data_IF_749873779039
#
_entry.id   IF_749873779039
#
_cell.length_a   1.000
_cell.length_b   1.000
_cell.length_c   1.000
_cell.angle_alpha   90.00
_cell.angle_beta   90.00
_cell.angle_gamma   90.00
#
_symmetry.space_group_name_H-M   'P 1'
#
loop_
_entity.id
_entity.type
_entity.pdbx_description
1 polymer ?
#
# COMPACT_ATOMS: atom_id res chain seq x y z
N UNK A 1 9.61 3.41 -20.07
CA UNK A 1 10.68 3.75 -19.22
C UNK A 1 10.66 3.02 -17.79
N UNK A 2 10.47 1.56 -17.70
CA UNK A 2 10.41 1.13 -16.57
C UNK A 2 11.98 0.27 -16.25
N UNK A 3 12.71 0.82 -15.72
CA UNK A 3 14.56 0.49 -15.31
C UNK A 3 13.66 -0.99 -14.66
N UNK A 4 14.26 -2.00 -14.96
CA UNK A 4 14.27 -3.75 -14.32
C UNK A 4 15.70 -3.11 -13.13
N UNK A 5 15.17 -2.93 -11.86
CA UNK A 5 15.93 -3.54 -11.02
C UNK A 5 16.00 -4.89 -10.36
N UNK A 6 16.62 -5.73 -11.31
CA UNK A 6 16.51 -7.63 -11.01
C UNK A 6 16.96 -7.68 -9.69
N UNK A 7 17.64 -6.48 -8.90
CA UNK A 7 18.69 -6.68 -7.94
C UNK A 7 18.53 -5.58 -6.64
N UNK A 8 18.38 -5.79 -5.86
CA UNK A 8 17.95 -4.49 -4.53
C UNK A 8 19.47 -4.97 -3.92
N UNK A 9 20.22 -4.07 -3.30
CA UNK A 9 21.37 -4.43 -2.53
C UNK A 9 20.83 -3.18 -1.30
N UNK A 10 20.48 -3.94 0.18
CA UNK A 10 20.49 -3.15 0.75
C UNK A 10 21.47 -3.71 2.56
N UNK A 11 21.55 -2.27 3.06
CA UNK A 11 22.70 -2.82 3.68
C UNK A 11 22.58 -1.21 5.33
N UNK A 12 22.45 -1.50 6.51
CA UNK A 12 21.92 -1.34 7.54
C UNK A 12 23.64 -0.34 7.90
N UNK A 13 23.26 0.75 8.18
CA UNK A 13 24.66 1.68 8.14
C UNK A 13 25.41 1.96 9.64
N UNK A 14 25.43 0.61 10.44
CA UNK A 14 26.12 0.32 11.55
C UNK A 14 27.56 0.54 11.55
N UNK A 15 27.90 1.64 12.11
CA UNK A 15 29.30 2.42 12.13
C UNK A 15 29.41 2.40 13.67
N UNK A 16 30.97 1.81 14.55
CA UNK A 16 31.29 2.13 15.53
C UNK A 16 32.05 3.58 15.90
N UNK A 17 31.35 3.83 16.53
CA UNK A 17 31.72 5.86 17.32
C UNK A 17 32.20 5.48 18.67
N UNK A 18 32.78 6.18 19.03
CA UNK A 18 33.15 7.28 20.14
C UNK A 18 32.49 8.61 20.46
N UNK A 19 32.03 8.32 21.57
CA UNK A 19 30.91 10.06 21.65
C UNK A 19 31.63 10.54 23.08
N UNK A 20 32.00 11.75 22.81
CA UNK A 20 32.85 12.15 24.28
C UNK A 20 31.67 13.39 24.69
N UNK A 21 31.65 13.39 25.93
CA UNK A 21 30.56 14.41 26.58
C UNK A 21 31.68 14.91 27.72
N UNK A 22 31.06 16.57 27.74
CA UNK A 22 31.98 17.61 28.18
C UNK A 22 33.36 16.77 28.63
N UNK A 23 33.97 16.32 27.72
CA UNK A 23 35.69 15.62 28.38
C UNK A 23 35.28 14.35 29.36
N UNK A 24 34.47 14.42 30.05
CA UNK A 24 34.45 13.60 31.24
C UNK A 24 33.71 12.04 31.34
N UNK A 25 33.16 11.91 29.96
CA UNK A 25 32.40 10.77 29.77
C UNK A 25 32.59 10.70 28.20
N UNK A 26 33.11 9.04 28.35
CA UNK A 26 33.38 8.64 26.88
C UNK A 26 32.70 6.94 26.80
N UNK A 27 32.25 6.66 25.36
CA UNK A 27 31.86 5.76 25.16
C UNK A 27 31.86 5.54 23.95
N UNK A 28 32.52 3.60 23.48
CA UNK A 28 32.64 3.17 22.73
C UNK A 28 31.55 2.75 22.22
N UNK A 29 30.96 2.57 20.84
CA UNK A 29 29.21 1.68 20.50
C UNK A 29 29.16 2.02 19.30
N UNK A 30 28.01 0.91 18.70
CA UNK A 30 27.31 1.00 17.81
C UNK A 30 26.32 1.80 17.17
N UNK A 31 26.44 2.70 15.84
CA UNK A 31 25.45 3.96 16.07
C UNK A 31 24.93 3.60 14.70
N UNK A 32 23.41 3.43 14.75
CA UNK A 32 22.94 3.54 13.29
C UNK A 32 22.90 4.82 12.46
N UNK A 33 23.66 4.70 11.39
CA UNK A 33 23.28 6.23 10.02
C UNK A 33 22.19 5.99 9.77
N UNK A 34 21.08 7.01 10.05
CA UNK A 34 19.37 7.06 9.27
C UNK A 34 19.39 8.42 8.78
N UNK A 35 19.25 8.66 7.82
CA UNK A 35 18.81 9.71 6.78
C UNK A 35 17.50 10.52 6.58
N UNK A 36 16.68 9.45 7.01
CA UNK A 36 14.81 9.15 7.33
C UNK A 36 15.08 9.93 8.27
N UNK A 37 16.00 10.26 9.71
CA UNK A 37 15.71 10.75 11.03
C UNK A 37 15.76 12.31 10.45
N UNK A 38 15.12 13.04 11.19
CA UNK A 38 15.30 14.78 11.42
C UNK A 38 16.18 15.23 12.87
N UNK A 39 16.21 14.10 13.85
CA UNK A 39 17.51 14.61 14.75
C UNK A 39 18.34 13.34 15.34
N UNK A 40 19.12 13.18 15.67
CA UNK A 40 20.14 12.16 16.38
C UNK A 40 19.32 11.87 17.90
N UNK A 41 19.67 10.70 18.05
CA UNK A 41 18.79 10.03 19.60
C UNK A 41 19.64 9.10 20.19
N UNK A 42 19.55 9.35 21.36
CA UNK A 42 20.40 8.14 22.20
C UNK A 42 19.57 7.78 23.28
N UNK A 43 19.58 5.99 23.37
CA UNK A 43 18.96 5.66 25.08
C UNK A 43 18.97 5.72 25.80
N UNK A 44 18.29 6.74 26.78
CA UNK A 44 18.80 7.13 28.39
C UNK A 44 19.64 6.21 29.34
N UNK A 45 19.74 5.11 29.23
CA UNK A 45 20.22 3.97 29.96
C UNK A 45 21.87 3.90 29.54
N UNK A 46 21.91 4.62 28.42
CA UNK A 46 23.51 4.48 27.93
C UNK A 46 24.42 5.57 28.65
N UNK A 47 23.49 6.81 29.11
CA UNK A 47 24.25 8.35 29.40
C UNK A 47 23.91 8.48 30.49
N UNK A 48 24.91 8.80 31.50
CA UNK A 48 24.86 9.76 33.28
C UNK A 48 23.83 10.68 33.32
N UNK A 49 22.73 10.27 33.96
CA UNK A 49 21.54 11.60 34.11
C UNK A 49 22.02 12.88 34.87
N UNK A 50 23.16 13.27 34.82
CA UNK A 50 23.78 14.47 35.37
C UNK A 50 24.67 14.89 33.75
N UNK A 51 24.16 14.82 32.63
CA UNK A 51 24.47 15.77 31.79
C UNK A 51 23.16 15.67 30.95
N UNK A 52 21.64 15.27 31.48
CA UNK A 52 20.34 15.65 30.79
C UNK A 52 20.20 16.66 31.17
N UNK A 53 19.56 17.37 29.72
CA UNK A 53 19.09 19.07 30.07
C UNK A 53 17.31 18.52 29.18
N UNK A 54 16.70 19.20 30.63
CA UNK A 54 15.39 19.62 29.85
C UNK A 54 14.99 19.74 28.61
N UNK A 55 13.75 19.52 28.17
CA UNK A 55 13.26 19.71 27.02
C UNK A 55 11.76 19.43 26.51
N UNK A 56 11.15 20.67 25.95
CA UNK A 56 9.68 20.19 25.34
C UNK A 56 9.57 19.69 24.09
N UNK A 57 10.25 19.59 23.41
CA UNK A 57 10.73 19.06 22.17
C UNK A 57 9.57 18.12 21.59
N UNK A 58 8.90 18.05 20.53
CA UNK A 58 7.81 16.80 20.22
C UNK A 58 8.30 16.30 18.67
N UNK A 59 8.53 14.81 18.53
CA UNK A 59 8.76 14.06 17.52
C UNK A 59 7.43 13.27 16.97
N UNK A 60 7.63 13.77 15.73
CA UNK A 60 6.77 13.03 15.02
C UNK A 60 7.19 11.45 14.70
N UNK A 61 6.70 10.12 14.94
CA UNK A 61 7.35 9.29 14.30
C UNK A 61 7.01 8.44 13.50
N UNK A 62 6.94 7.41 12.32
CA UNK A 62 6.43 6.69 11.49
C UNK A 62 5.48 6.13 11.61
N UNK A 63 5.06 6.12 12.41
CA UNK A 63 3.31 5.41 13.43
C UNK A 63 2.50 6.47 13.10
N UNK A 64 2.94 7.84 13.55
CA UNK A 64 2.20 8.68 13.32
C UNK A 64 1.82 9.53 14.48
N UNK A 65 2.49 8.52 15.49
CA UNK A 65 2.30 9.48 17.02
C UNK A 65 3.43 10.27 17.04
N UNK A 66 2.98 11.28 18.29
CA UNK A 66 3.72 12.21 18.73
C UNK A 66 4.67 11.76 20.17
N UNK A 67 5.83 11.45 19.98
CA UNK A 67 6.96 10.99 20.92
C UNK A 67 7.48 12.78 22.03
N UNK A 68 6.60 13.11 22.86
CA UNK A 68 7.12 14.19 24.08
C UNK A 68 8.93 13.78 24.15
N UNK A 69 9.46 14.21 24.04
CA UNK A 69 10.74 13.99 24.20
C UNK A 69 11.00 15.14 25.19
N UNK A 70 11.47 14.31 27.07
CA UNK A 70 11.85 15.03 27.67
C UNK A 70 12.82 15.37 28.29
N UNK A 71 14.33 15.16 27.78
CA UNK A 71 15.73 15.53 27.69
C UNK A 71 16.53 15.15 26.66
N UNK A 72 17.11 16.23 26.56
CA UNK A 72 18.69 16.15 25.15
C UNK A 72 19.74 16.71 25.47
N UNK A 73 20.95 16.19 25.26
CA UNK A 73 22.23 16.40 24.99
C UNK A 73 22.90 17.43 24.10
N UNK A 74 23.38 18.61 24.89
CA UNK A 74 23.76 19.57 23.15
C UNK A 74 25.36 19.43 22.98
N UNK A 75 25.84 19.07 23.93
CA UNK A 75 27.53 19.32 24.06
C UNK A 75 28.18 17.78 23.77
N UNK A 76 27.44 17.17 22.85
CA UNK A 76 28.37 15.36 22.60
C UNK A 76 29.37 15.47 21.00
N UNK A 77 30.42 15.18 21.18
CA UNK A 77 31.34 15.21 20.34
C UNK A 77 31.46 13.69 19.84
N UNK A 78 30.94 13.42 18.50
CA UNK A 78 31.35 12.28 17.60
C UNK A 78 32.76 12.33 16.96
N UNK A 79 33.61 11.37 17.78
CA UNK A 79 35.23 11.29 17.51
C UNK A 79 35.75 10.04 16.43
N UNK A 80 36.54 10.72 15.59
CA UNK A 80 37.21 10.34 14.48
C UNK A 80 38.71 10.33 14.40
N UNK A 81 39.27 9.30 14.60
CA UNK A 81 40.90 9.79 14.38
C UNK A 81 41.30 11.42 14.91
N UNK A 82 40.95 11.56 16.19
CA UNK A 82 41.33 13.07 16.70
C UNK A 82 40.76 14.15 15.87
N UNK A 83 39.67 14.19 15.38
CA UNK A 83 38.55 15.49 14.76
C UNK A 83 37.13 14.68 15.69
N UNK A 84 36.92 15.89 16.16
CA UNK A 84 35.90 15.83 17.19
C UNK A 84 34.88 16.91 16.74
N UNK A 85 33.35 15.56 16.42
CA UNK A 85 32.39 16.77 15.47
C UNK A 85 31.24 16.78 16.21
N UNK A 86 31.04 17.87 16.60
CA UNK A 86 29.88 18.43 17.76
C UNK A 86 28.66 17.90 17.74
N UNK A 87 27.95 17.21 17.87
CA UNK A 87 26.55 16.91 18.28
C UNK A 87 25.36 17.53 19.17
N UNK A 88 24.27 17.43 18.63
CA UNK A 88 23.24 17.44 20.03
C UNK A 88 22.30 15.80 19.58
N UNK A 89 21.53 15.88 20.78
CA UNK A 89 21.05 14.22 20.86
C UNK A 89 19.58 14.71 21.80
N UNK A 90 18.76 13.89 21.15
CA UNK A 90 17.01 13.36 21.86
C UNK A 90 17.70 12.48 22.90
N UNK A 91 17.15 12.34 23.92
CA UNK A 91 16.91 11.34 24.85
C UNK A 91 15.71 10.35 25.00
N UNK A 92 15.85 9.45 24.64
CA UNK A 92 14.75 8.33 24.33
C UNK A 92 14.42 7.55 25.60
N UNK A 93 13.07 7.07 26.01
CA UNK A 93 13.08 6.28 27.01
C UNK A 93 13.19 5.03 26.72
N UNK A 94 12.78 4.65 25.61
CA UNK A 94 12.15 3.59 25.05
C UNK A 94 13.35 2.82 24.72
N UNK A 95 13.21 1.17 24.10
CA UNK A 95 14.68 0.32 23.83
C UNK A 95 14.79 0.49 22.30
N UNK A 96 15.65 1.38 22.41
CA UNK A 96 16.38 1.93 20.89
C UNK A 96 16.96 -0.03 20.17
N UNK A 97 16.63 -0.92 19.16
CA UNK A 97 17.77 -2.24 19.57
C UNK A 97 19.12 -2.33 18.87
N UNK A 98 19.69 -0.88 18.92
CA UNK A 98 21.28 -0.03 18.73
C UNK A 98 21.24 0.79 19.52
N UNK A 99 20.99 1.23 20.15
CA UNK A 99 20.95 2.46 21.46
C UNK A 99 21.23 3.73 21.15
N UNK A 100 21.48 3.96 19.63
CA UNK A 100 22.31 5.61 19.36
C UNK A 100 21.84 5.26 17.67
N UNK A 101 21.01 6.36 17.09
CA UNK A 101 20.68 6.74 15.70
C UNK A 101 21.22 8.27 15.73
N UNK A 102 21.98 8.43 14.96
CA UNK A 102 22.83 9.46 14.29
C UNK A 102 21.77 9.67 12.71
N UNK A 103 21.39 10.96 12.89
CA UNK A 103 20.05 11.11 11.64
C UNK A 103 20.96 12.42 10.77
N UNK A 104 20.03 13.43 10.28
CA UNK A 104 20.19 14.34 9.45
C UNK A 104 21.30 15.33 9.95
N UNK A 105 21.47 16.01 11.30
CA UNK A 105 22.80 17.00 12.01
C UNK A 105 23.90 16.77 11.74
N UNK A 106 24.14 15.37 11.81
CA UNK A 106 25.29 14.59 11.20
C UNK A 106 25.69 14.49 9.93
N UNK A 107 24.90 14.19 9.31
CA UNK A 107 25.07 13.79 7.89
C UNK A 107 25.11 15.69 7.09
N UNK A 108 24.40 16.44 7.61
CA UNK A 108 24.90 17.78 6.59
C UNK A 108 26.35 18.48 7.27
N UNK A 109 26.90 18.31 8.66
CA UNK A 109 27.95 18.65 8.71
C UNK A 109 29.24 18.19 7.79
N UNK A 110 28.67 16.79 7.71
CA UNK A 110 30.06 15.64 7.11
C UNK A 110 29.76 15.98 5.52
N UNK A 111 28.82 16.71 4.89
CA UNK A 111 28.40 17.16 3.36
C UNK A 111 29.66 17.77 3.05
N UNK A 112 30.67 17.09 1.61
CA UNK A 112 29.97 16.62 1.11
C UNK A 112 30.78 14.66 1.85
N UNK A 113 29.73 14.20 1.46
CA UNK A 113 30.17 12.95 1.96
C UNK A 113 30.05 11.70 0.84
N UNK A 114 31.46 10.96 0.37
CA UNK A 114 31.21 9.77 -0.61
C UNK A 114 30.63 7.58 0.49
N UNK A 115 29.91 7.22 -0.26
CA UNK A 115 30.01 6.02 0.65
C UNK A 115 30.05 4.85 -0.27
N UNK A 116 30.35 4.18 0.09
CA UNK A 116 30.98 2.67 -0.54
C UNK A 116 29.61 1.40 0.07
N UNK A 117 29.98 0.69 -0.35
CA UNK A 117 29.23 -0.78 0.30
C UNK A 117 29.88 -1.10 1.80
N UNK A 118 31.56 -0.35 2.11
CA UNK A 118 32.19 -1.02 3.34
C UNK A 118 32.14 0.32 4.12
N UNK A 119 32.13 1.86 3.87
CA UNK A 119 32.07 2.80 4.86
C UNK A 119 31.72 4.08 3.77
N UNK A 120 31.80 4.92 4.94
CA UNK A 120 31.40 6.41 4.85
C UNK A 120 32.46 7.48 4.48
N UNK A 121 32.57 8.03 3.87
CA UNK A 121 34.03 9.08 4.14
C UNK A 121 33.38 10.81 3.86
N UNK A 122 34.12 11.56 4.76
CA UNK A 122 34.16 12.65 3.83
C UNK A 122 35.49 13.59 4.47
N UNK A 123 35.42 14.80 4.19
CA UNK A 123 36.54 15.80 3.75
C UNK A 123 36.28 16.81 5.04
N UNK A 124 37.07 16.93 6.19
CA UNK A 124 36.31 18.02 7.64
C UNK A 124 38.54 18.71 7.78
N UNK A 125 37.81 20.10 7.92
CA UNK A 125 38.90 20.46 8.03
C UNK A 125 40.47 20.02 6.87
N UNK A 126 40.11 19.98 6.01
CA UNK A 126 41.29 18.96 5.27
C UNK A 126 41.88 17.88 5.58
N UNK A 127 41.23 17.47 6.82
CA UNK A 127 41.55 16.15 7.14
C UNK A 127 40.37 14.88 6.75
N UNK A 128 40.69 13.66 6.42
CA UNK A 128 39.91 12.84 6.00
C UNK A 128 38.99 12.34 7.05
N UNK A 129 37.56 12.05 7.23
CA UNK A 129 36.85 11.00 8.18
C UNK A 129 36.41 9.89 7.41
N UNK A 130 36.67 8.93 8.09
CA UNK A 130 35.98 7.60 7.55
C UNK A 130 35.11 6.40 8.79
N UNK A 131 34.00 5.86 8.45
CA UNK A 131 33.26 5.03 9.01
C UNK A 131 33.08 4.21 8.64
N UNK A 132 33.69 3.14 9.02
CA UNK A 132 33.52 1.67 8.44
C UNK A 132 31.87 0.62 8.89
N UNK A 133 31.42 0.22 7.98
CA UNK A 133 30.13 -0.14 8.00
C UNK A 133 30.24 -1.56 9.04
N UNK A 134 29.67 -2.13 9.84
CA UNK A 134 29.78 -3.24 10.68
C UNK A 134 29.39 -4.20 9.91
N UNK A 135 28.10 -4.37 9.22
CA UNK A 135 27.26 -5.06 8.22
C UNK A 135 27.82 -4.97 6.81
N UNK A 136 27.39 -6.01 6.15
CA UNK A 136 27.82 -6.69 4.68
C UNK A 136 26.08 -5.92 3.83
N UNK A 137 26.58 -5.66 2.90
CA UNK A 137 25.78 -5.11 1.56
C UNK A 137 25.24 -6.64 1.08
N UNK A 138 23.47 -7.02 1.87
CA UNK A 138 22.84 -8.11 1.18
C UNK A 138 22.05 -7.69 -0.03
N UNK A 139 22.09 -8.47 -1.01
CA UNK A 139 21.99 -8.43 -2.36
C UNK A 139 20.84 -9.47 -2.11
N UNK A 140 18.99 -8.73 -2.70
CA UNK A 140 18.08 -9.91 -2.81
C UNK A 140 17.67 -9.90 -4.25
N UNK A 141 17.12 -10.79 -4.77
CA UNK A 141 16.90 -10.96 -6.02
C UNK A 141 15.32 -10.61 -6.45
N UNK A 142 14.99 -9.33 -6.90
CA UNK A 142 13.81 -9.50 -6.65
C UNK A 142 13.03 -10.17 -8.09
N UNK A 143 12.62 -11.18 -7.91
CA UNK A 143 11.55 -12.11 -8.75
C UNK A 143 10.44 -11.28 -9.51
N UNK A 144 11.22 -9.73 -10.14
CA UNK A 144 10.30 -8.85 -10.85
C UNK A 144 8.78 -9.99 -11.98
N UNK A 145 9.46 -10.73 -12.97
CA UNK A 145 8.78 -11.41 -13.52
C UNK A 145 8.14 -12.30 -13.03
N UNK A 146 8.25 -12.68 -11.95
CA UNK A 146 6.92 -13.79 -11.60
C UNK A 146 5.88 -12.57 -10.83
N UNK A 147 6.33 -11.49 -9.98
CA UNK A 147 5.27 -10.63 -9.47
C UNK A 147 4.56 -9.53 -10.69
N UNK A 148 5.31 -9.27 -11.97
CA UNK A 148 4.89 -8.53 -12.89
C UNK A 148 3.75 -9.27 -14.20
N UNK A 149 3.91 -11.35 -14.05
CA UNK A 149 3.06 -12.12 -14.32
C UNK A 149 1.84 -12.24 -13.51
N UNK A 150 1.86 -12.22 -12.26
CA UNK A 150 0.56 -12.31 -11.04
C UNK A 150 -0.08 -10.83 -11.20
N UNK A 151 0.54 -9.79 -11.66
CA UNK A 151 -0.15 -8.59 -11.74
C UNK A 151 -0.66 -8.22 -13.34
N UNK A 152 0.14 -8.90 -14.32
CA UNK A 152 -0.72 -8.95 -15.64
C UNK A 152 -1.80 -9.69 -15.78
N UNK A 153 -1.64 -11.07 -15.26
CA UNK A 153 -3.13 -12.11 -15.14
C UNK A 153 -3.80 -11.40 -14.54
N UNK A 154 -3.54 -10.73 -12.73
CA UNK A 154 -5.00 -10.35 -12.41
C UNK A 154 -5.63 -8.77 -13.01
N UNK A 155 -4.87 -7.75 -13.63
CA UNK A 155 -5.20 -6.61 -14.86
C UNK A 155 -6.09 -7.68 -16.00
N UNK A 156 -5.47 -8.69 -16.70
CA UNK A 156 -6.34 -9.17 -17.58
C UNK A 156 -7.16 -9.95 -17.16
N UNK A 157 -7.63 -10.27 -16.10
CA UNK A 157 -8.39 -11.21 -15.23
C UNK A 157 -9.69 -9.33 -15.22
N UNK A 158 -9.43 -8.70 -14.48
CA UNK A 158 -10.25 -7.37 -14.27
C UNK A 158 -10.86 -6.87 -15.12
N UNK A 159 -9.98 -6.70 -16.61
CA UNK A 159 -10.71 -6.03 -17.66
C UNK A 159 -11.44 -7.01 -18.54
N UNK A 160 -11.33 -8.55 -18.25
CA UNK A 160 -12.50 -9.57 -18.68
C UNK A 160 -13.73 -9.37 -18.17
N UNK A 161 -13.55 -9.38 -17.00
CA UNK A 161 -14.76 -8.75 -16.27
C UNK A 161 -15.19 -7.50 -16.14
N UNK A 162 -14.68 -6.48 -16.70
CA UNK A 162 -15.49 -5.37 -17.05
C UNK A 162 -16.15 -5.52 -18.34
N UNK A 163 -15.50 -5.99 -19.50
CA UNK A 163 -16.08 -6.27 -20.54
C UNK A 163 -16.72 -7.06 -20.60
N UNK A 164 -17.19 -7.93 -19.52
CA UNK A 164 -18.94 -8.89 -19.83
C UNK A 164 -19.60 -8.09 -18.93
N UNK A 165 -19.35 -7.28 -17.90
CA UNK A 165 -20.09 -6.15 -17.12
C UNK A 165 -20.49 -5.18 -18.31
N UNK A 166 -20.18 -4.93 -19.22
CA UNK A 166 -20.64 -3.69 -20.39
C UNK A 166 -21.24 -4.31 -21.29
N UNK A 167 -20.93 -5.65 -21.78
CA UNK A 167 -21.70 -6.30 -22.34
C UNK A 167 -23.49 -6.63 -21.87
N UNK A 168 -23.26 -6.48 -20.79
CA UNK A 168 -24.40 -7.23 -19.77
C UNK A 168 -25.54 -5.82 -19.96
N UNK A 169 -24.73 -4.61 -19.75
CA UNK A 169 -25.37 -3.21 -19.85
C UNK A 169 -25.92 -2.75 -20.84
N UNK A 170 -25.03 -3.01 -21.94
CA UNK A 170 -25.27 -3.28 -23.46
C UNK A 170 -26.62 -3.62 -24.12
N UNK A 171 -26.97 -5.04 -22.91
CA UNK A 171 -28.41 -5.50 -23.34
C UNK A 171 -29.18 -5.00 -22.67
N UNK A 172 -29.62 -4.45 -21.29
CA UNK A 172 -30.53 -3.80 -20.73
C UNK A 172 -30.47 -2.75 -21.05
N UNK A 173 -29.93 -1.46 -22.15
CA UNK A 173 -30.42 -0.69 -22.71
C UNK A 173 -31.11 -1.02 -23.65
N UNK A 174 -30.71 -2.04 -24.62
CA UNK A 174 -31.58 -2.43 -25.81
C UNK A 174 -32.98 -3.23 -25.53
N UNK A 175 -33.08 -3.84 -24.47
CA UNK A 175 -34.33 -4.19 -23.53
C UNK A 175 -35.25 -2.58 -23.04
N UNK A 176 -34.55 -2.14 -22.41
CA UNK A 176 -35.22 -0.68 -21.88
C UNK A 176 -35.75 -0.05 -23.15
N UNK A 177 -35.01 -0.12 -24.14
CA UNK A 177 -35.42 1.14 -25.51
C UNK A 177 -36.47 0.18 -26.03
N UNK A 178 -36.71 -0.77 -26.54
CA UNK A 178 -37.46 -2.00 -26.28
C UNK A 178 -38.95 -1.68 -25.91
N UNK A 179 -38.84 -1.80 -24.56
CA UNK A 179 -40.33 -1.66 -23.21
C UNK A 179 -40.63 -0.21 -23.78
N UNK A 180 -39.80 0.74 -24.31
CA UNK A 180 -40.22 2.37 -24.17
C UNK A 180 -41.23 1.93 -25.38
N UNK A 181 -40.47 1.34 -26.63
CA UNK A 181 -41.01 1.33 -27.64
C UNK A 181 -42.41 0.97 -27.85
N UNK A 182 -42.28 -0.47 -26.94
CA UNK A 182 -43.33 -1.01 -26.79
C UNK A 182 -45.19 -0.06 -26.45
N UNK A 183 -44.17 0.99 -25.16
CA UNK A 183 -45.60 1.64 -24.92
C UNK A 183 -45.75 2.83 -25.52
N UNK A 184 -45.27 2.93 -26.83
CA UNK A 184 -45.77 4.17 -27.79
C UNK A 184 -47.31 3.83 -28.41
N UNK A 185 -48.36 4.69 -28.34
CA UNK A 185 -49.69 4.83 -28.18
C UNK A 185 -49.58 4.14 -29.86
N UNK A 186 -48.77 4.66 -30.88
CA UNK A 186 -49.42 3.81 -32.37
C UNK A 186 -49.04 2.37 -32.43
N UNK A 187 -47.56 2.05 -31.40
CA UNK A 187 -47.93 0.35 -31.46
C UNK A 187 -48.75 -0.06 -30.81
N UNK A 188 -48.57 0.75 -29.05
CA UNK A 188 -50.02 0.12 -28.18
C UNK A 188 -51.71 -0.26 -29.22
N UNK A 189 -51.70 0.81 -30.28
CA UNK A 189 -53.07 1.02 -30.80
C UNK A 189 -52.95 -0.39 -31.93
N UNK A 190 -51.94 -0.38 -32.56
CA UNK A 190 -51.26 -1.48 -33.69
C UNK A 190 -52.06 -3.19 -32.80
N UNK A 191 -51.58 -2.99 -31.83
CA UNK A 191 -51.46 -4.49 -30.90
C UNK A 191 -53.09 -4.25 -30.61
N UNK A 192 -53.27 -3.41 -30.27
CA UNK A 192 -55.18 -3.74 -29.89
C UNK A 192 -56.24 -4.10 -30.81
N UNK A 193 -55.60 -3.55 -32.11
CA UNK A 193 -56.43 -3.36 -33.49
C UNK A 193 -55.87 -5.13 -34.12
N UNK A 194 -54.73 -5.64 -33.57
CA UNK A 194 -54.25 -7.08 -34.09
C UNK A 194 -55.36 -8.01 -32.71
N UNK A 195 -55.21 -7.47 -31.74
CA UNK A 195 -55.68 -8.50 -30.54
C UNK A 195 -57.66 -8.66 -31.15
N UNK A 196 -58.11 -7.19 -31.34
CA UNK A 196 -59.32 -7.78 -32.18
C UNK A 196 -59.64 -7.79 -33.22
N UNK A 197 -58.72 -8.26 -34.24
CA UNK A 197 -58.97 -8.75 -35.32
C UNK A 197 -58.94 -10.24 -35.41
N UNK A 198 -57.92 -10.92 -34.29
CA UNK A 198 -57.52 -12.36 -33.87
C UNK A 198 -58.81 -12.78 -33.14
N UNK A 199 -59.62 -11.64 -32.47
CA UNK A 199 -61.13 -12.39 -31.19
C UNK A 199 -61.90 -11.95 -32.66
N UNK A 200 -62.15 -11.45 -33.39
CA UNK A 200 -63.65 -11.33 -34.42
C UNK A 200 -62.91 -12.09 -35.37
N UNK A 201 -62.10 -12.80 -35.89
CA UNK A 201 -62.08 -13.56 -37.33
C UNK A 201 -61.53 -14.92 -36.54
N UNK A 202 -60.84 -15.19 -35.54
CA UNK A 202 -60.24 -16.40 -35.38
C UNK A 202 -61.07 -17.21 -33.78
N UNK A 203 -62.08 -16.43 -33.10
CA UNK A 203 -62.65 -16.54 -31.85
C UNK A 203 -64.06 -16.75 -32.20
N UNK A 204 -64.67 -15.43 -33.28
CA UNK A 204 -65.83 -15.32 -33.78
C UNK A 204 -66.38 -16.50 -34.36
N UNK A 205 -65.48 -17.39 -35.00
CA UNK A 205 -65.80 -18.34 -36.10
C UNK A 205 -66.25 -19.82 -35.21
N UNK A 206 -65.51 -19.93 -34.22
CA UNK A 206 -65.63 -20.79 -33.13
C UNK A 206 -65.29 -20.22 -31.92
N UNK A 207 -66.66 -19.92 -30.81
CA UNK A 207 -66.50 -19.72 -29.33
C UNK A 207 -66.50 -20.98 -28.95
N UNK A 208 -67.12 -22.12 -29.95
CA UNK A 208 -66.76 -23.46 -29.13
C UNK A 208 -66.18 -24.77 -29.70
N UNK A 209 -64.65 -24.11 -30.15
CA UNK A 209 -63.86 -24.44 -31.31
C UNK A 209 -63.67 -25.73 -30.35
N UNK A 210 -63.02 -25.38 -29.39
CA UNK A 210 -62.29 -26.30 -28.16
C UNK A 210 -63.73 -26.99 -27.66
N UNK A 211 -64.66 -26.53 -27.69
CA UNK A 211 -65.53 -27.35 -26.96
C UNK A 211 -66.46 -28.28 -27.94
N UNK A 212 -66.38 -28.23 -29.41
CA UNK A 212 -66.72 -28.70 -30.66
C UNK A 212 -65.81 -30.26 -30.31
N UNK A 213 -64.49 -29.60 -30.31
CA UNK A 213 -63.43 -30.70 -30.17
C UNK A 213 -63.50 -31.94 -29.10
N UNK A 214 -64.79 -31.35 -27.67
CA UNK A 214 -65.15 -32.31 -26.81
C UNK A 214 -66.23 -33.32 -27.36
N UNK A 215 -66.88 -32.98 -28.33
CA UNK A 215 -68.14 -33.44 -28.58
C UNK A 215 -67.85 -34.86 -28.82
N UNK A 216 -66.03 -34.96 -29.08
CA UNK A 216 -65.69 -36.41 -28.93
C UNK A 216 -64.87 -36.50 -27.47
N UNK A 217 -65.95 -37.47 -25.88
CA UNK A 217 -65.44 -37.52 -25.33
C UNK A 217 -64.64 -38.65 -25.96
N UNK A 218 -63.12 -38.28 -25.11
CA UNK A 218 -62.14 -39.24 -24.94
C UNK A 218 -62.43 -39.01 -23.79
N UNK A 219 -62.69 -40.79 -22.90
CA UNK A 219 -62.70 -41.51 -22.36
C UNK A 219 -60.96 -41.22 -21.82
N UNK A 220 -60.62 -40.21 -20.90
CA UNK A 220 -59.02 -40.73 -20.45
C UNK A 220 -59.13 -41.92 -19.01
N UNK A 221 -58.31 -42.78 -19.66
CA UNK A 221 -58.04 -43.54 -18.44
C UNK A 221 -58.14 -42.66 -16.85
N UNK A 222 -58.76 -43.29 -16.17
CA UNK A 222 -58.84 -42.57 -14.78
C UNK A 222 -57.54 -43.78 -13.86
N UNK A 223 -56.49 -42.36 -13.95
CA UNK A 223 -55.48 -42.93 -13.12
C UNK A 223 -56.06 -43.35 -11.37
N UNK A 224 -55.61 -44.03 -11.17
CA UNK A 224 -56.45 -44.44 -9.52
C UNK A 224 -55.79 -43.24 -8.42
N UNK A 225 -54.49 -43.03 -8.70
CA UNK A 225 -53.67 -42.12 -7.93
C UNK A 225 -53.64 -40.51 -7.93
N UNK A 226 -54.46 -40.21 -8.74
CA UNK A 226 -54.72 -38.58 -8.48
C UNK A 226 -55.29 -37.70 -7.86
N UNK A 227 -54.17 -37.73 -6.57
CA UNK A 227 -55.36 -36.71 -5.87
C UNK A 227 -54.67 -35.07 -6.04
N UNK A 228 -55.60 -34.39 -5.66
CA UNK A 228 -56.19 -33.06 -5.65
C UNK A 228 -55.81 -32.52 -5.49
#
# INVERSE_FOLDING_TARGET
FINLIERITYQKWNINIIIAIQYSFKLQTIALVDSGTQTNCIQEELIPTKFFQKTEQKLSTANSDNLRVKFKISDVHICNEGIYIKQSFILIKDNLDIGIIIGQPFLEIIKPFKVTNERITSKLFQQKIQFTFNEKPITKEVNLLKTLSIFKKYYVNLIKTKENHFYFMKQEVSNKKLEQQIQTSQIKEKINSLKHNIINNICSYLPDAFWHRKRYMVSLPYEKDFTK
#
